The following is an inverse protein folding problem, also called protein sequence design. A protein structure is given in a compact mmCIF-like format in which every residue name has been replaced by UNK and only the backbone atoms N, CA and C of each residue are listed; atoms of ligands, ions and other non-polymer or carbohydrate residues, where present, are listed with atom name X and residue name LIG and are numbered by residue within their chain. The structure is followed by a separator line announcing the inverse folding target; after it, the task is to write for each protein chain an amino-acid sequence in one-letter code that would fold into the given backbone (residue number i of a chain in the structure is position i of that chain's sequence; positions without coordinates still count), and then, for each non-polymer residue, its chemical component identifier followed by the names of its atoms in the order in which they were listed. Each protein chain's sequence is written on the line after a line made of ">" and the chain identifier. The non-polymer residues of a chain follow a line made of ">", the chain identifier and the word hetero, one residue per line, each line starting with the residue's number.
data_IF_521374106039
#
_entry.id   IF_521374106039
#
_cell.length_a   1.000
_cell.length_b   1.000
_cell.length_c   1.000
_cell.angle_alpha   90.00
_cell.angle_beta   90.00
_cell.angle_gamma   90.00
#
_symmetry.space_group_name_H-M   'P 1'
#
loop_
_entity.id
_entity.type
_entity.pdbx_description
1 polymer ?
#
# COMPACT_ATOMS: atom_id res chain seq x y z
N UNK A 1 -3.98 4.93 15.59
CA UNK A 1 -3.40 5.87 15.63
C UNK A 1 -3.38 7.15 14.85
N UNK A 2 -3.60 8.06 15.46
CA UNK A 2 -3.79 9.54 15.12
C UNK A 2 -2.63 10.59 14.74
N UNK A 3 -1.86 9.84 14.41
CA UNK A 3 -0.39 10.64 14.12
C UNK A 3 -0.15 10.86 12.53
N UNK A 4 -0.02 12.01 11.79
CA UNK A 4 -0.25 11.84 10.34
C UNK A 4 1.37 11.68 10.84
N UNK A 5 2.63 11.97 10.46
CA UNK A 5 3.62 11.52 10.55
C UNK A 5 3.95 10.10 10.11
N UNK A 6 3.18 9.35 11.27
CA UNK A 6 3.05 7.98 11.80
C UNK A 6 2.87 7.46 10.08
N UNK A 7 1.39 7.53 9.94
CA UNK A 7 1.13 7.23 8.14
C UNK A 7 1.76 8.11 7.06
N UNK A 8 2.33 9.10 6.75
CA UNK A 8 3.81 9.10 6.37
C UNK A 8 4.69 8.20 5.93
N UNK A 9 5.66 7.72 7.20
CA UNK A 9 6.31 6.70 7.17
C UNK A 9 5.67 5.00 6.71
N UNK A 10 4.57 5.12 6.85
CA UNK A 10 4.15 3.82 6.65
C UNK A 10 3.85 4.11 4.94
N UNK A 11 3.32 5.07 4.37
CA UNK A 11 3.13 5.20 2.98
C UNK A 11 4.86 5.25 2.27
N UNK A 12 5.80 6.03 2.69
CA UNK A 12 7.02 5.85 2.60
C UNK A 12 7.64 4.09 2.74
N UNK A 13 7.06 3.56 3.76
CA UNK A 13 7.35 2.06 3.31
C UNK A 13 7.07 0.89 2.60
N UNK A 14 5.88 1.44 2.61
CA UNK A 14 4.95 0.69 0.90
C UNK A 14 5.31 0.94 -0.02
N UNK A 15 5.91 2.48 -0.73
CA UNK A 15 7.62 2.64 -1.44
C UNK A 15 8.25 2.27 -1.98
N UNK A 16 9.20 1.11 -0.64
CA UNK A 16 9.95 0.48 -0.43
C UNK A 16 9.65 -0.85 -0.51
N UNK A 17 8.66 -1.25 -0.35
CA UNK A 17 8.16 -2.70 -0.57
C UNK A 17 7.82 -2.78 -2.12
N UNK A 18 7.40 -1.79 -2.53
CA UNK A 18 7.39 -1.72 -4.26
C UNK A 18 8.97 -1.95 -4.87
N UNK A 19 9.81 -0.99 -4.02
CA UNK A 19 11.47 -1.29 -4.77
C UNK A 19 11.86 -2.40 -4.58
N UNK A 20 11.87 -3.48 -2.98
CA UNK A 20 12.51 -4.19 -2.53
C UNK A 20 11.73 -5.52 -3.75
N UNK A 21 10.04 -5.81 -4.26
CA UNK A 21 9.70 -6.51 -5.02
C UNK A 21 9.83 -6.51 -5.95
N UNK A 22 10.78 -5.06 -7.05
CA UNK A 22 11.28 -5.33 -8.41
C UNK A 22 12.53 -5.48 -8.14
N UNK A 23 13.53 -5.22 -6.99
CA UNK A 23 14.91 -5.87 -6.86
C UNK A 23 14.99 -7.40 -6.82
N UNK A 24 13.96 -8.30 -6.16
CA UNK A 24 13.98 -9.55 -6.23
C UNK A 24 13.40 -10.08 -7.46
N UNK A 25 12.49 -9.45 -8.60
CA UNK A 25 12.30 -9.93 -9.72
C UNK A 25 13.41 -9.81 -10.53
N UNK A 26 14.55 -8.85 -10.40
CA UNK A 26 15.55 -8.79 -11.24
C UNK A 26 16.89 -9.21 -10.92
N UNK A 27 17.10 -9.21 -9.66
CA UNK A 27 18.46 -9.82 -9.21
C UNK A 27 18.47 -10.77 -8.33
N UNK A 28 16.88 -12.06 -8.23
CA UNK A 28 16.53 -13.45 -7.76
C UNK A 28 16.67 -13.53 -6.34
N UNK A 29 15.80 -12.96 -5.30
CA UNK A 29 16.39 -12.96 -3.96
C UNK A 29 16.19 -14.73 -3.47
N UNK A 30 17.13 -15.60 -3.27
CA UNK A 30 17.32 -16.73 -3.23
C UNK A 30 18.01 -17.36 -1.54
N UNK A 31 16.88 -18.34 -1.01
CA UNK A 31 17.21 -18.92 -0.03
C UNK A 31 16.77 -18.20 1.46
N UNK A 32 16.61 -18.66 2.13
CA UNK A 32 16.35 -18.19 3.51
C UNK A 32 14.96 -17.66 4.02
N UNK A 33 14.99 -16.26 4.97
CA UNK A 33 14.52 -15.57 5.74
C UNK A 33 14.24 -14.38 4.26
N UNK A 34 14.90 -13.55 3.52
CA UNK A 34 14.99 -12.70 2.75
C UNK A 34 14.21 -13.16 1.82
N UNK A 35 13.80 -14.60 1.15
CA UNK A 35 13.17 -14.97 0.22
C UNK A 35 11.70 -14.95 0.55
N UNK A 36 11.80 -15.46 1.81
CA UNK A 36 10.41 -15.85 2.57
C UNK A 36 9.51 -14.18 2.54
N UNK A 37 10.69 -12.91 2.95
CA UNK A 37 9.75 -11.81 3.14
C UNK A 37 9.89 -11.21 1.37
N UNK A 38 10.34 -11.77 1.01
CA UNK A 38 10.04 -11.34 -0.63
C UNK A 38 8.89 -11.91 -1.32
N UNK A 39 8.61 -12.65 -0.71
CA UNK A 39 7.18 -13.37 -1.08
C UNK A 39 6.18 -12.91 -0.19
N UNK A 40 6.03 -12.14 0.62
CA UNK A 40 5.04 -11.83 1.86
C UNK A 40 5.10 -10.49 1.39
N UNK A 41 5.81 -9.78 0.72
CA UNK A 41 5.80 -8.12 -0.15
C UNK A 41 5.15 -8.36 -1.55
N UNK A 42 5.55 -9.92 -1.79
CA UNK A 42 4.91 -9.73 -3.19
C UNK A 42 3.64 -10.26 -3.46
N UNK A 43 3.33 -10.96 -2.45
CA UNK A 43 1.76 -11.47 -2.35
C UNK A 43 0.58 -10.43 -1.45
N UNK A 44 1.61 -9.32 -0.45
CA UNK A 44 0.75 -8.26 -0.16
C UNK A 44 0.66 -7.16 -1.29
N UNK A 45 1.33 -6.75 -2.02
CA UNK A 45 1.45 -5.54 -2.76
C UNK A 45 0.83 -6.46 -4.09
N UNK A 46 1.05 -7.55 -4.43
CA UNK A 46 0.10 -8.13 -6.12
C UNK A 46 -0.86 -8.77 -5.76
N UNK A 47 -1.35 -8.60 -4.35
CA UNK A 47 -2.72 -9.47 -4.32
C UNK A 47 -3.43 -9.02 -3.22
N UNK A 48 -3.08 -8.47 -1.88
CA UNK A 48 -3.28 -7.34 -0.88
C UNK A 48 -3.66 -6.32 -1.60
N UNK A 49 -2.74 -5.33 -2.25
CA UNK A 49 -3.62 -3.70 -2.70
C UNK A 49 -4.71 -3.95 -3.74
N UNK A 50 -5.02 -4.95 -4.73
CA UNK A 50 -6.13 -5.18 -5.41
C UNK A 50 -6.89 -5.46 -4.59
N UNK A 51 -6.61 -6.76 -3.84
CA UNK A 51 -8.49 -6.73 -2.67
C UNK A 51 -8.63 -5.67 -1.77
N UNK A 52 -7.62 -4.46 -1.36
CA UNK A 52 -8.26 -3.54 -0.38
C UNK A 52 -9.23 -2.63 -1.73
N UNK A 53 -9.30 -2.72 -2.51
CA UNK A 53 -9.95 -1.85 -3.60
C UNK A 53 -11.30 -1.69 -3.39
N UNK A 54 -11.98 -3.20 -2.59
CA UNK A 54 -13.19 -3.13 -2.13
C UNK A 54 -14.05 -2.23 -0.99
N UNK A 55 -12.28 -2.00 -0.44
CA UNK A 55 -12.55 -0.76 0.65
C UNK A 55 -11.96 0.57 0.45
N UNK A 56 -11.51 0.66 -0.19
CA UNK A 56 -10.74 1.98 0.02
C UNK A 56 -11.86 3.06 -1.66
N UNK A 57 -12.40 2.35 -2.72
CA UNK A 57 -13.27 2.90 -3.13
C UNK A 57 -14.12 3.51 -3.20
N UNK A 58 -14.90 2.81 -1.67
CA UNK A 58 -16.32 3.39 -0.90
C UNK A 58 -15.91 4.44 -0.70
N UNK A 59 -14.81 4.24 0.35
CA UNK A 59 -14.13 5.44 1.27
C UNK A 59 -13.68 6.61 0.19
N UNK A 60 -13.16 6.79 -0.48
CA UNK A 60 -12.68 7.29 -1.37
C UNK A 60 -13.79 8.39 -1.89
N UNK A 61 -14.66 8.17 -2.28
CA UNK A 61 -16.00 8.37 -3.13
C UNK A 61 -16.36 9.21 -2.17
N UNK A 62 -16.50 9.36 -0.85
CA UNK A 62 -17.51 9.16 0.25
C UNK A 62 -16.66 10.92 0.48
N UNK A 63 -15.65 10.89 -0.06
CA UNK A 63 -14.64 12.02 0.35
C UNK A 63 -14.20 12.38 -0.86
N UNK A 64 -14.76 12.34 -2.18
CA UNK A 64 -15.10 13.01 -3.62
C UNK A 64 -14.06 12.97 -4.01
N UNK A 65 -12.82 11.86 -4.08
CA UNK A 65 -11.83 11.38 -4.74
C UNK A 65 -12.51 10.57 -5.95
N UNK A 66 -11.58 10.79 -6.92
CA UNK A 66 -12.60 10.03 -8.34
C UNK A 66 -12.26 8.72 -8.02
N UNK A 67 -12.55 7.40 -8.78
CA UNK A 67 -12.67 6.00 -8.93
C UNK A 67 -10.82 5.70 -9.27
N UNK A 68 -10.68 6.27 -10.09
CA UNK A 68 -8.93 6.51 -10.72
C UNK A 68 -7.89 6.63 -9.65
N UNK A 69 -7.93 7.69 -8.85
CA UNK A 69 -7.16 8.28 -8.23
C UNK A 69 -7.16 7.09 -7.04
N UNK A 70 -8.13 6.68 -6.81
CA UNK A 70 -8.79 5.71 -5.42
C UNK A 70 -7.75 4.28 -5.91
N UNK A 71 -7.68 3.85 -7.21
CA UNK A 71 -7.01 2.32 -7.54
C UNK A 71 -5.52 3.32 -7.99
N UNK A 72 -5.05 4.01 -8.38
CA UNK A 72 -3.38 4.54 -8.30
C UNK A 72 -3.01 4.51 -7.13
N UNK A 73 -3.48 5.23 -5.75
CA UNK A 73 -3.03 5.57 -4.18
C UNK A 73 -3.24 3.69 -3.61
N UNK A 74 -4.26 2.83 -4.28
CA UNK A 74 -4.29 1.53 -3.44
C UNK A 74 -3.41 0.90 -3.92
N UNK A 75 -2.82 1.30 -5.41
CA UNK A 75 -2.09 0.18 -5.72
C UNK A 75 -0.53 0.64 -5.23
N UNK A 76 -0.52 1.99 -5.38
CA UNK A 76 0.74 2.08 -4.70
C UNK A 76 1.14 2.24 -3.30
N UNK A 77 0.16 2.64 -2.39
CA UNK A 77 0.34 2.46 -0.75
C UNK A 77 -1.01 1.71 0.46
N UNK A 78 -1.68 1.02 -0.38
CA UNK A 78 -2.39 -0.10 -0.22
C UNK A 78 -2.96 0.68 1.26
N UNK A 79 -3.28 -0.04 2.62
CA UNK A 79 -3.99 0.48 3.40
C UNK A 79 -3.14 1.74 4.52
N UNK A 80 -1.80 2.12 3.97
CA UNK A 80 -1.23 2.80 4.42
C UNK A 80 -1.92 4.72 3.87
N UNK A 81 -2.98 4.52 2.59
CA UNK A 81 -3.78 5.55 2.29
C UNK A 81 -4.75 5.91 3.06
N UNK A 82 -5.48 4.94 2.38
CA UNK A 82 -7.40 4.68 2.33
C UNK A 82 -7.65 4.61 4.23
N UNK A 83 -6.68 4.14 5.22
CA UNK A 83 -7.23 3.78 6.42
C UNK A 83 -7.00 5.07 7.10
N UNK A 84 -6.10 6.20 6.85
CA UNK A 84 -6.08 7.08 7.83
C UNK A 84 -7.03 7.76 6.96
N UNK A 85 -6.85 8.20 5.82
CA UNK A 85 -8.07 8.89 5.04
C UNK A 85 -9.70 8.52 5.91
N UNK A 86 -10.03 7.06 5.98
CA UNK A 86 -11.21 6.60 6.70
C UNK A 86 -11.16 7.24 8.52
N UNK A 87 -10.23 7.59 8.78
CA UNK A 87 -10.11 7.43 10.16
C UNK A 87 -10.30 9.58 10.64
N UNK A 88 -9.74 10.02 9.05
CA UNK A 88 -10.06 11.65 9.32
C UNK A 88 -8.21 11.87 10.07
N UNK A 89 -7.47 11.18 9.87
CA UNK A 89 -6.31 11.71 9.99
C UNK A 89 -5.44 12.64 9.22
N UNK A 90 -5.66 12.19 7.86
CA UNK A 90 -4.60 13.20 6.75
C UNK A 90 -5.98 13.79 5.86
N UNK A 91 -6.04 14.55 5.01
CA UNK A 91 -6.70 15.22 4.18
C UNK A 91 -6.16 14.53 2.75
N UNK A 92 -6.94 14.42 1.70
CA UNK A 92 -6.29 13.65 0.36
C UNK A 92 -6.07 14.87 -0.88
#
# INVERSE_FOLDING_TARGET
>A
MKNPKFWSLMKAGSVMGWLFLFYGLFFHVQGGMMNIIWWVVLLGWGIGHPIELASSIPIAKDKGISPETAFIKTMIFGFTWWLPLKMGVTED
#
